data_IF_433594576790
#
_entry.id   IF_433594576790
#
_cell.length_a   1.000
_cell.length_b   1.000
_cell.length_c   1.000
_cell.angle_alpha   90.00
_cell.angle_beta   90.00
_cell.angle_gamma   90.00
#
_symmetry.space_group_name_H-M   'P 1'
#
loop_
_entity.id
_entity.type
_entity.pdbx_description
1 polymer ?
#
# COMPACT_ATOMS: atom_id res chain seq x y z
N UNK A 1 -12.34 12.13 -3.97
CA UNK A 1 -12.11 12.43 -2.20
C UNK A 1 -11.01 11.61 -2.23
N UNK A 2 -10.31 12.29 -0.97
CA UNK A 2 -8.87 11.85 -0.61
C UNK A 2 -9.05 11.63 0.60
N UNK A 3 -8.45 10.75 1.06
CA UNK A 3 -8.38 9.89 2.65
C UNK A 3 -7.14 10.72 3.63
N UNK A 4 -6.00 10.95 2.37
CA UNK A 4 -4.74 11.53 3.33
C UNK A 4 -4.14 10.87 4.27
N UNK A 5 -4.83 9.95 5.38
CA UNK A 5 -4.19 9.32 6.25
C UNK A 5 -4.79 8.11 6.28
N UNK A 6 -4.15 7.48 5.19
CA UNK A 6 -5.18 5.73 5.09
C UNK A 6 -4.56 5.38 5.53
N UNK A 7 -4.30 4.43 6.97
CA UNK A 7 -3.42 3.21 7.20
C UNK A 7 -3.84 2.00 8.20
N UNK A 8 -3.02 1.38 8.95
CA UNK A 8 -4.02 -0.27 9.40
C UNK A 8 -4.99 0.66 10.91
N UNK A 9 -4.12 1.58 11.91
CA UNK A 9 -5.23 2.21 12.58
C UNK A 9 -6.33 3.29 12.19
N UNK A 10 -6.57 3.34 10.86
CA UNK A 10 -8.16 3.91 10.27
C UNK A 10 -8.89 3.05 10.02
N UNK A 11 -8.54 1.90 9.80
CA UNK A 11 -9.48 0.64 9.76
C UNK A 11 -10.02 -0.36 10.67
N UNK A 12 -11.50 -0.15 10.83
CA UNK A 12 -11.82 -0.26 12.19
C UNK A 12 -12.82 -1.78 12.03
N UNK A 13 -12.60 -3.07 12.70
CA UNK A 13 -13.16 -3.87 12.68
C UNK A 13 -14.38 -4.01 13.59
N UNK A 14 -15.52 -4.50 13.30
CA UNK A 14 -16.77 -4.80 13.77
C UNK A 14 -16.59 -5.81 14.63
N UNK A 15 -16.32 -5.97 16.01
CA UNK A 15 -15.88 -7.01 17.02
C UNK A 15 -17.24 -8.13 17.31
N UNK A 16 -18.36 -7.69 16.78
CA UNK A 16 -19.57 -8.71 16.82
C UNK A 16 -19.79 -9.58 16.34
N UNK A 17 -18.70 -9.26 14.68
CA UNK A 17 -18.57 -10.45 13.82
C UNK A 17 -17.62 -11.14 13.48
N UNK A 18 -16.50 -10.94 14.51
CA UNK A 18 -15.49 -11.59 14.28
C UNK A 18 -15.36 -13.07 13.89
N UNK A 19 -16.09 -13.84 14.61
CA UNK A 19 -16.47 -15.26 14.17
C UNK A 19 -16.76 -15.53 12.73
N UNK A 20 -17.46 -14.35 12.20
CA UNK A 20 -18.42 -14.32 10.95
C UNK A 20 -18.04 -13.29 9.81
N UNK A 21 -16.70 -13.10 9.75
CA UNK A 21 -16.55 -11.54 8.70
C UNK A 21 -16.58 -11.86 7.64
N UNK A 22 -18.02 -10.97 7.24
CA UNK A 22 -18.36 -10.78 6.20
C UNK A 22 -18.08 -8.87 6.15
N UNK A 23 -18.43 -8.96 4.68
CA UNK A 23 -18.04 -7.43 4.08
C UNK A 23 -18.41 -6.22 4.83
N UNK A 24 -19.41 -6.15 5.43
CA UNK A 24 -19.86 -5.69 6.79
C UNK A 24 -19.43 -5.30 7.77
N UNK A 25 -17.80 -6.33 7.91
CA UNK A 25 -17.48 -6.07 9.02
C UNK A 25 -16.29 -4.81 9.35
N UNK A 26 -15.84 -4.08 8.08
CA UNK A 26 -14.36 -3.30 8.33
C UNK A 26 -15.07 -1.90 7.53
N UNK A 27 -14.72 -0.99 8.71
CA UNK A 27 -15.05 0.01 7.62
C UNK A 27 -13.50 1.17 7.48
N UNK A 28 -13.83 1.95 7.10
CA UNK A 28 -12.49 2.97 6.88
C UNK A 28 -13.14 4.36 7.88
N UNK A 29 -12.30 4.46 8.87
CA UNK A 29 -12.69 5.91 9.82
C UNK A 29 -11.60 6.75 9.76
N UNK A 30 -11.59 8.16 10.74
CA UNK A 30 -11.20 8.98 10.92
C UNK A 30 -10.97 9.58 9.87
N UNK A 31 -12.10 10.20 8.89
CA UNK A 31 -12.28 11.32 7.86
C UNK A 31 -12.06 12.67 8.04
N UNK A 32 -11.20 13.10 9.11
CA UNK A 32 -11.27 14.69 9.69
C UNK A 32 -9.88 15.31 8.58
N UNK A 33 -8.67 14.32 7.92
CA UNK A 33 -8.26 14.75 7.06
C UNK A 33 -8.45 14.95 5.55
N UNK A 34 -9.98 14.02 5.55
CA UNK A 34 -10.55 14.29 3.96
C UNK A 34 -10.25 15.16 2.92
N UNK A 35 -10.39 14.74 1.88
CA UNK A 35 -10.43 16.68 1.15
C UNK A 35 -10.73 15.99 -0.09
N UNK A 36 -10.80 17.37 -1.25
CA UNK A 36 -10.75 17.53 -2.52
C UNK A 36 -9.16 17.14 -3.12
N UNK A 37 -9.21 16.25 -4.27
CA UNK A 37 -8.41 16.01 -5.09
C UNK A 37 -7.49 17.34 -5.56
N UNK A 38 -6.75 17.64 -5.49
CA UNK A 38 -5.46 18.37 -5.61
C UNK A 38 -5.87 19.91 -4.67
N UNK A 39 -5.95 19.89 -3.72
CA UNK A 39 -6.14 20.91 -2.85
C UNK A 39 -4.64 21.46 -2.27
N UNK A 40 -4.51 22.62 -2.54
CA UNK A 40 -3.16 23.01 -2.49
C UNK A 40 -2.98 23.97 -1.17
N UNK A 41 -3.83 24.00 -0.38
CA UNK A 41 -4.14 25.05 0.59
C UNK A 41 -3.61 24.68 1.59
N UNK A 42 -2.56 22.78 1.98
CA UNK A 42 -2.08 22.51 2.81
C UNK A 42 -0.82 21.92 2.99
N UNK A 43 -0.25 22.91 3.80
CA UNK A 43 1.15 22.85 3.90
C UNK A 43 1.66 21.99 4.74
N UNK A 44 0.80 21.38 5.43
CA UNK A 44 0.80 20.13 6.96
C UNK A 44 0.81 19.13 5.90
N UNK A 45 1.66 18.25 5.65
CA UNK A 45 1.59 16.72 5.55
C UNK A 45 1.50 16.02 7.40
N UNK A 46 0.27 15.59 7.75
CA UNK A 46 0.02 15.02 8.38
C UNK A 46 -0.15 12.82 8.00
N UNK A 47 0.21 12.26 8.83
CA UNK A 47 -0.05 10.81 8.99
C UNK A 47 1.24 9.94 9.29
N UNK A 48 0.88 8.86 9.20
CA UNK A 48 1.93 7.61 9.56
C UNK A 48 3.01 8.01 8.67
N UNK A 49 4.20 8.09 8.50
CA UNK A 49 5.49 8.61 7.67
C UNK A 49 5.37 6.52 6.53
N UNK A 50 5.93 5.61 7.23
CA UNK A 50 4.99 4.40 6.12
C UNK A 50 4.46 4.22 5.33
N UNK A 51 3.21 5.18 5.38
CA UNK A 51 1.88 4.67 4.72
C UNK A 51 1.94 5.95 3.66
N UNK A 52 2.47 7.12 4.46
CA UNK A 52 2.30 8.38 3.47
C UNK A 52 3.15 8.27 2.04
N UNK A 53 2.56 8.44 0.92
CA UNK A 53 3.25 8.05 -0.41
C UNK A 53 4.56 9.05 -0.47
N UNK A 54 5.30 8.84 -1.76
CA UNK A 54 6.42 9.53 -1.55
C UNK A 54 6.72 11.25 -2.62
N UNK A 55 4.93 10.91 -3.29
CA UNK A 55 5.34 12.47 -3.60
C UNK A 55 4.82 13.25 -2.77
N UNK A 56 3.71 12.98 -2.07
CA UNK A 56 3.05 13.79 -0.64
C UNK A 56 4.20 14.30 0.40
N UNK A 57 5.42 13.45 0.45
CA UNK A 57 6.98 13.43 1.30
C UNK A 57 7.34 14.90 0.57
N UNK A 58 7.21 14.62 -0.63
CA UNK A 58 8.45 15.81 -1.16
C UNK A 58 7.29 17.09 -1.78
N UNK A 59 5.86 16.86 -0.52
CA UNK A 59 4.68 18.45 -0.77
C UNK A 59 3.96 18.32 -1.86
N UNK A 60 3.95 17.75 -2.78
CA UNK A 60 2.89 17.39 -3.50
C UNK A 60 2.05 17.44 -3.26
N UNK A 61 0.67 17.83 -3.72
CA UNK A 61 -0.83 17.79 -3.39
C UNK A 61 -1.25 16.54 -3.66
N UNK A 62 -2.38 16.49 -2.52
CA UNK A 62 -2.98 15.03 -2.62
C UNK A 62 -3.52 14.73 -3.67
N UNK A 63 -3.45 13.27 -4.45
CA UNK A 63 -4.27 12.19 -5.16
C UNK A 63 -4.62 11.27 -4.58
N UNK A 64 -5.83 10.51 -5.31
CA UNK A 64 -6.32 8.94 -5.18
C UNK A 64 -4.87 7.97 -5.00
N UNK A 65 -4.08 8.60 -6.27
CA UNK A 65 -2.66 7.78 -6.31
C UNK A 65 -2.03 7.45 -5.22
N UNK A 66 -2.27 8.28 -3.98
CA UNK A 66 -1.31 8.52 -2.45
C UNK A 66 -1.97 7.83 -1.92
N UNK A 67 -3.37 7.68 -1.60
CA UNK A 67 -4.26 6.57 -0.83
C UNK A 67 -3.81 5.07 -1.67
N UNK A 68 -3.91 4.80 -2.68
CA UNK A 68 -3.71 3.69 -2.99
C UNK A 68 -1.79 3.26 -3.13
N UNK A 69 -1.15 4.11 -2.76
CA UNK A 69 0.15 4.13 -2.26
C UNK A 69 -0.13 3.60 -0.76
N UNK A 70 -0.99 4.21 0.05
CA UNK A 70 -1.29 3.96 1.04
C UNK A 70 -1.89 2.31 1.29
N UNK A 71 -3.04 2.10 0.32
CA UNK A 71 -3.60 0.77 0.48
C UNK A 71 -2.26 -0.35 0.26
N UNK A 72 -1.24 -0.03 -0.64
CA UNK A 72 -0.23 -1.25 -0.66
C UNK A 72 0.76 -1.71 0.55
N UNK A 73 0.73 -0.70 1.50
CA UNK A 73 1.18 -0.54 2.85
C UNK A 73 0.56 -1.34 3.70
N UNK A 74 -1.04 -1.23 3.60
CA UNK A 74 -1.86 -2.41 4.21
C UNK A 74 -1.67 -3.40 3.63
N UNK A 75 -1.51 -3.43 2.31
CA UNK A 75 -1.22 -4.82 1.64
C UNK A 75 0.06 -5.43 2.44
N UNK A 76 0.92 -4.74 2.08
CA UNK A 76 2.47 -5.32 3.35
C UNK A 76 2.05 -5.95 4.59
N UNK A 77 1.01 -4.98 5.36
CA UNK A 77 1.17 -5.49 6.70
C UNK A 77 0.02 -6.70 6.73
N UNK A 78 -0.89 -6.86 5.98
CA UNK A 78 -1.87 -8.06 5.66
C UNK A 78 -0.90 -9.07 4.91
N UNK A 79 -0.12 -8.90 4.16
CA UNK A 79 0.67 -10.27 3.54
C UNK A 79 1.73 -11.04 4.41
N UNK A 80 2.83 -9.73 5.05
CA UNK A 80 3.50 -10.72 6.44
C UNK A 80 3.06 -10.22 7.16
N UNK A 81 2.01 -9.83 8.15
CA UNK A 81 1.91 -9.58 9.53
C UNK A 81 2.74 -8.51 10.12
N UNK A 82 3.46 -7.76 9.59
CA UNK A 82 4.63 -6.75 9.89
C UNK A 82 4.42 -5.42 9.33
N UNK A 83 4.12 -4.18 10.37
CA UNK A 83 4.35 -2.75 10.03
C UNK A 83 5.82 -2.33 9.20
N UNK A 84 5.02 -1.83 8.22
CA UNK A 84 6.30 -1.34 7.41
C UNK A 84 6.91 -0.60 7.93
N UNK A 85 8.50 -0.72 7.33
CA UNK A 85 9.46 -0.50 8.18
C UNK A 85 9.84 0.01 9.78
N UNK A 86 9.50 -1.79 10.07
CA UNK A 86 9.47 -1.91 11.52
C UNK A 86 10.59 -1.83 12.34
N UNK A 87 11.70 -1.84 11.57
CA UNK A 87 13.20 -1.91 11.90
C UNK A 87 13.70 -1.07 11.96
N UNK A 88 13.30 0.04 11.75
CA UNK A 88 14.14 1.85 11.53
C UNK A 88 13.25 2.26 12.34
N UNK A 89 14.09 3.56 12.68
CA UNK A 89 13.15 5.00 13.18
C UNK A 89 12.39 5.05 11.91
N UNK A 90 11.71 6.19 12.39
CA UNK A 90 10.61 7.27 11.72
C UNK A 90 11.66 8.70 11.70
N UNK A 91 12.56 8.78 10.73
CA UNK A 91 12.88 10.39 10.82
C UNK A 91 13.13 10.88 9.33
N UNK A 92 14.36 11.56 9.13
CA UNK A 92 14.34 12.22 8.26
C UNK A 92 14.88 11.00 6.96
N UNK A 93 15.86 10.43 7.49
CA UNK A 93 16.02 9.33 6.76
C UNK A 93 15.50 8.46 5.93
N UNK A 94 14.38 7.87 7.13
CA UNK A 94 13.35 6.84 6.22
C UNK A 94 12.41 7.70 5.06
N UNK A 95 12.10 8.92 5.74
CA UNK A 95 11.58 9.45 4.84
C UNK A 95 12.05 9.96 3.20
N UNK A 96 13.85 10.16 3.39
CA UNK A 96 14.15 10.34 1.89
C UNK A 96 14.64 9.40 1.65
N UNK A 97 14.25 8.03 2.47
CA UNK A 97 14.70 6.42 1.56
C UNK A 97 13.17 5.82 1.11
N UNK A 98 12.43 6.25 1.57
CA UNK A 98 11.22 6.15 1.08
C UNK A 98 11.10 7.11 -0.36
N UNK A 99 11.33 8.02 -0.67
CA UNK A 99 11.20 9.17 -1.51
C UNK A 99 12.60 8.38 -2.74
N UNK A 100 13.47 7.62 -2.46
CA UNK A 100 14.48 6.93 -3.41
C UNK A 100 14.03 5.63 -3.49
N UNK A 101 12.92 5.42 -3.24
CA UNK A 101 12.27 4.04 -3.65
C UNK A 101 12.33 2.70 -3.16
N UNK A 102 13.25 3.44 -1.62
CA UNK A 102 13.36 1.51 -0.90
C UNK A 102 11.87 1.44 -0.56
N UNK A 103 11.75 0.07 -0.35
CA UNK A 103 10.47 -0.47 0.49
C UNK A 103 11.12 -1.54 1.43
N UNK A 104 9.66 -1.87 2.41
CA UNK A 104 9.50 -2.80 3.22
C UNK A 104 10.21 -4.10 2.56
N UNK A 105 11.18 -4.84 3.17
CA UNK A 105 11.55 -6.24 2.72
C UNK A 105 10.35 -7.01 2.96
N UNK A 106 10.43 -8.26 1.85
CA UNK A 106 9.75 -9.37 1.70
C UNK A 106 10.01 -10.35 1.35
N UNK A 107 9.61 -11.63 2.41
CA UNK A 107 9.75 -12.57 1.94
C UNK A 107 8.94 -13.43 1.07
N UNK A 108 9.35 -13.30 0.12
CA UNK A 108 8.41 -13.58 -1.14
C UNK A 108 7.81 -15.16 -1.19
N UNK A 109 8.36 -16.28 -0.67
CA UNK A 109 7.76 -17.24 -0.97
C UNK A 109 6.30 -17.38 0.40
N UNK A 110 6.51 -16.36 1.44
CA UNK A 110 5.79 -16.37 2.50
C UNK A 110 4.48 -15.50 1.84
N UNK A 111 4.32 -14.86 0.59
CA UNK A 111 3.21 -14.15 0.01
C UNK A 111 3.00 -14.96 -1.19
N UNK A 112 1.97 -15.08 -1.43
CA UNK A 112 0.78 -15.80 -3.13
C UNK A 112 1.74 -14.14 -3.98
N UNK A 113 2.37 -14.77 -5.25
CA UNK A 113 2.64 -13.83 -6.06
C UNK A 113 2.23 -13.01 -6.50
N UNK A 114 0.61 -13.34 -6.76
CA UNK A 114 -0.32 -12.16 -7.18
C UNK A 114 -0.49 -11.38 -6.45
N UNK A 115 -0.71 -11.52 -5.18
CA UNK A 115 -0.92 -10.47 -4.23
C UNK A 115 0.43 -9.62 -3.92
N UNK A 116 1.02 -10.42 -3.94
CA UNK A 116 3.07 -9.52 -4.09
C UNK A 116 3.08 -8.34 -4.46
N UNK A 117 2.32 -9.60 -5.95
CA UNK A 117 2.24 -8.02 -7.32
C UNK A 117 1.74 -6.79 -7.58
N UNK A 118 0.34 -7.65 -7.12
CA UNK A 118 -0.93 -6.51 -6.82
C UNK A 118 -0.34 -5.22 -5.93
N UNK A 119 0.08 -5.66 -4.85
CA UNK A 119 0.73 -5.11 -3.72
C UNK A 119 2.25 -3.93 -4.11
N UNK A 120 3.21 -4.63 -5.28
CA UNK A 120 4.04 -3.93 -5.42
C UNK A 120 4.04 -2.96 -6.44
N UNK A 121 2.68 -2.92 -7.19
CA UNK A 121 2.06 -1.72 -8.54
C UNK A 121 1.33 -0.83 -7.26
N UNK A 122 0.79 -1.02 -6.45
CA UNK A 122 0.07 0.15 -5.21
C UNK A 122 0.92 0.94 -4.91
N UNK A 123 2.48 0.73 -4.24
CA UNK A 123 3.36 1.04 -3.92
C UNK A 123 4.61 1.57 -4.89
N UNK A 124 3.95 1.85 -6.14
CA UNK A 124 5.31 2.07 -6.88
C UNK A 124 5.62 4.04 -6.72
N UNK A 125 6.55 4.06 -7.01
CA UNK A 125 7.41 5.63 -6.86
C UNK A 125 6.57 6.78 -7.50
N UNK A 126 6.34 6.16 -8.83
CA UNK A 126 5.46 7.14 -9.91
C UNK A 126 4.18 6.54 -9.47
N UNK A 127 3.20 7.95 -9.26
CA UNK A 127 1.50 7.50 -9.13
C UNK A 127 0.84 7.33 -10.21
N UNK A 128 1.81 7.40 -11.45
CA UNK A 128 1.01 7.26 -12.62
C UNK A 128 0.78 5.72 -13.17
N UNK A 129 2.09 4.86 -12.75
CA UNK A 129 1.67 3.32 -12.65
C UNK A 129 1.06 2.95 -11.28
N UNK A 130 0.83 3.48 -10.69
CA UNK A 130 -0.18 2.70 -9.47
C UNK A 130 -1.43 2.62 -10.20
N UNK A 131 -2.32 1.12 -9.90
CA UNK A 131 -3.29 0.98 -10.24
C UNK A 131 -4.74 2.02 -10.24
N UNK A 132 -5.22 2.23 -10.63
CA UNK A 132 -6.74 2.59 -10.86
C UNK A 132 -7.55 1.83 -9.39
N UNK A 133 -8.30 2.17 -9.08
CA UNK A 133 -9.46 1.39 -7.87
C UNK A 133 -10.49 0.86 -8.64
N UNK A 134 -10.84 0.74 -10.04
CA UNK A 134 -11.75 0.19 -11.23
C UNK A 134 -11.43 -1.22 -11.50
N UNK A 135 -10.07 -1.04 -11.46
CA UNK A 135 -9.20 -2.00 -11.69
C UNK A 135 -8.53 -3.27 -10.83
N UNK A 136 -8.29 -2.54 -9.59
CA UNK A 136 -8.32 -3.60 -8.70
C UNK A 136 -9.03 -4.08 -8.12
N UNK A 137 -10.64 -3.64 -8.28
CA UNK A 137 -11.52 -4.28 -7.73
C UNK A 137 -11.78 -5.51 -8.20
N UNK A 138 -12.04 -5.91 -9.22
CA UNK A 138 -12.11 -7.12 -10.05
C UNK A 138 -10.81 -8.29 -9.81
N UNK A 139 -9.31 -7.76 -9.59
CA UNK A 139 -8.49 -8.34 -8.87
C UNK A 139 -8.76 -8.58 -7.70
N UNK A 140 -9.10 -7.96 -6.66
CA UNK A 140 -9.40 -8.16 -5.25
C UNK A 140 -10.77 -8.94 -5.63
N UNK A 141 -11.45 -8.96 -5.84
CA UNK A 141 -12.34 -10.13 -5.96
C UNK A 141 -12.27 -11.38 -6.65
N UNK A 142 -11.32 -11.61 -7.96
CA UNK A 142 -11.06 -12.61 -7.25
C UNK A 142 -9.99 -13.38 -7.36
N UNK A 143 -9.02 -13.03 -6.23
CA UNK A 143 -7.77 -13.00 -5.25
C UNK A 143 -8.90 -13.39 -3.92
N UNK A 144 -9.62 -13.23 -3.39
CA UNK A 144 -10.74 -13.40 -2.38
C UNK A 144 -11.73 -14.72 -2.91
N UNK A 145 -12.20 -14.52 -3.98
CA UNK A 145 -13.01 -15.82 -4.09
C UNK A 145 -11.84 -16.89 -4.62
N UNK A 146 -11.08 -16.71 -5.31
CA UNK A 146 -9.95 -18.03 -4.99
C UNK A 146 -9.36 -18.37 -3.76
N UNK A 147 -9.01 -17.57 -2.90
CA UNK A 147 -8.97 -18.19 -1.61
C UNK A 147 -9.74 -18.44 -0.71
N UNK A 148 -10.86 -18.21 -0.93
CA UNK A 148 -12.32 -18.74 0.07
C UNK A 148 -13.01 -19.57 -0.23
N UNK A 149 -13.61 -19.99 -1.81
CA UNK A 149 -14.65 -20.88 -2.60
C UNK A 149 -13.52 -21.86 -2.86
N UNK A 150 -13.96 -23.23 -2.88
CA UNK A 150 -13.71 -24.61 -3.80
C UNK A 150 -14.25 -24.22 -5.20
N UNK A 151 -13.43 -24.79 -6.06
CA UNK A 151 -13.45 -24.88 -7.43
C UNK A 151 -15.06 -24.73 -8.05
N UNK A 152 -15.94 -25.33 -7.18
CA UNK A 152 -17.39 -25.82 -7.13
C UNK A 152 -18.24 -24.86 -6.94
N UNK A 153 -18.00 -23.99 -5.95
CA UNK A 153 -18.45 -22.79 -5.65
C UNK A 153 -17.65 -21.76 -6.40
N UNK A 154 -16.81 -21.63 -6.81
CA UNK A 154 -16.38 -20.45 -7.57
C UNK A 154 -16.69 -20.61 -8.63
N UNK A 155 -17.26 -21.98 -9.25
CA UNK A 155 -17.72 -21.78 -10.77
C UNK A 155 -19.46 -21.49 -11.00
N UNK A 156 -20.05 -21.31 -10.09
CA UNK A 156 -21.10 -21.06 -9.58
C UNK A 156 -21.57 -19.25 -8.78
N UNK A 157 -20.45 -18.94 -9.03
CA UNK A 157 -19.91 -17.10 -7.80
C UNK A 157 -19.63 -16.52 -9.46
N UNK A 158 -18.66 -16.78 -9.89
CA UNK A 158 -17.61 -16.00 -11.12
C UNK A 158 -17.98 -16.76 -12.59
N UNK A 159 -18.21 -15.97 -13.75
CA UNK A 159 -18.62 -16.22 -14.51
C UNK A 159 -16.91 -17.19 -15.25
N UNK A 160 -17.81 -18.49 -15.75
CA UNK A 160 -16.65 -19.38 -16.68
C UNK A 160 -15.61 -19.25 -16.51
N UNK A 161 -15.00 -17.85 -17.30
CA UNK A 161 -14.19 -17.46 -18.12
C UNK A 161 -12.97 -16.54 -17.36
N UNK A 162 -13.08 -16.79 -15.61
CA UNK A 162 -11.48 -16.53 -15.29
C UNK A 162 -11.65 -18.12 -14.71
N UNK A 163 -11.68 -19.57 -14.97
CA UNK A 163 -11.63 -20.53 -14.26
C UNK A 163 -9.67 -20.72 -13.75
N UNK A 164 -9.32 -20.75 -15.04
CA UNK A 164 -7.69 -20.72 -15.61
C UNK A 164 -6.89 -19.80 -14.24
N UNK A 165 -7.45 -18.76 -14.04
CA UNK A 165 -6.49 -17.84 -13.38
C UNK A 165 -7.31 -18.31 -11.91
N UNK A 166 -8.01 -18.49 -11.42
CA UNK A 166 -8.89 -19.02 -10.00
C UNK A 166 -7.55 -20.13 -9.84
N UNK A 167 -7.56 -21.23 -10.36
CA UNK A 167 -6.54 -22.46 -10.12
C UNK A 167 -5.05 -21.88 -9.94
N UNK A 168 -4.93 -21.01 -10.75
CA UNK A 168 -3.30 -20.15 -10.70
C UNK A 168 -3.59 -19.49 -9.31
N UNK A 169 -4.08 -18.59 -9.18
CA UNK A 169 -4.09 -18.14 -7.67
C UNK A 169 -4.48 -18.98 -6.60
N UNK A 170 -5.15 -20.05 -6.43
CA UNK A 170 -5.22 -21.15 -5.43
C UNK A 170 -4.54 -21.98 -4.97
N UNK A 171 -3.42 -22.24 -5.89
CA UNK A 171 -2.27 -22.38 -6.04
C UNK A 171 -1.04 -21.67 -5.22
N UNK A 172 -0.90 -20.78 -5.80
CA UNK A 172 -0.01 -19.63 -5.05
C UNK A 172 -0.40 -19.51 -3.54
N UNK A 173 -1.70 -19.39 -3.02
CA UNK A 173 -1.87 -19.52 -2.22
C UNK A 173 -2.04 -20.36 -1.10
N UNK A 174 -1.96 -21.51 -1.83
CA UNK A 174 -1.52 -22.57 -0.91
C UNK A 174 0.04 -23.24 -0.73
N UNK A 175 0.72 -22.46 -1.37
CA UNK A 175 2.08 -22.51 -1.69
C UNK A 175 2.31 -21.63 -0.45
N UNK A 176 2.08 -20.39 -0.30
CA UNK A 176 2.86 -19.30 0.64
C UNK A 176 2.10 -19.76 1.96
N UNK A 177 0.89 -20.86 2.18
CA UNK A 177 0.45 -21.28 3.18
C UNK A 177 1.21 -22.43 3.55
N UNK A 178 1.57 -23.50 2.91
CA UNK A 178 2.13 -24.59 3.35
C UNK A 178 3.86 -23.71 3.76
N UNK A 179 4.55 -22.89 3.02
CA UNK A 179 5.39 -22.04 3.54
C UNK A 179 5.79 -21.52 4.81
N UNK A 180 4.78 -20.71 4.82
CA UNK A 180 4.36 -20.16 6.31
C UNK A 180 4.38 -21.30 7.24
N UNK A 181 3.59 -22.62 6.93
CA UNK A 181 3.30 -23.46 7.94
C UNK A 181 4.82 -24.15 8.68
N UNK A 182 5.91 -24.37 8.05
CA UNK A 182 6.39 -24.96 7.73
C UNK A 182 7.69 -23.80 7.77
N UNK A 183 8.16 -22.65 7.99
CA UNK A 183 9.04 -21.45 8.63
C UNK A 183 8.62 -20.83 9.24
N UNK A 184 7.42 -20.73 9.85
CA UNK A 184 6.87 -19.39 10.81
C UNK A 184 6.98 -20.08 12.05
N UNK A 185 7.65 -20.06 13.38
CA UNK A 185 7.16 -20.00 14.72
C UNK A 185 6.53 -19.43 15.23
N UNK A 186 5.77 -19.65 16.65
CA UNK A 186 5.77 -18.74 17.22
C UNK A 186 6.04 -17.32 17.76
N UNK A 187 7.50 -17.78 18.08
CA UNK A 187 8.85 -17.05 17.78
C UNK A 187 9.23 -15.86 16.87
N UNK A 188 8.62 -16.43 16.07
CA UNK A 188 8.76 -15.36 14.45
C UNK A 188 7.79 -14.59 14.35
N UNK A 189 6.50 -14.95 15.02
CA UNK A 189 5.12 -14.24 15.03
C UNK A 189 5.07 -12.94 16.14
N UNK A 190 6.29 -13.65 17.48
CA UNK A 190 6.37 -12.21 18.70
C UNK A 190 7.64 -11.53 17.76
N UNK A 191 8.22 -11.57 16.96
CA UNK A 191 9.05 -10.58 16.51
C UNK A 191 8.56 -9.75 15.65
N UNK A 192 7.35 -10.01 14.75
CA UNK A 192 6.77 -9.44 13.89
C UNK A 192 6.24 -8.57 14.68
N UNK A 193 5.94 -8.27 16.04
CA UNK A 193 5.06 -7.06 16.80
C UNK A 193 5.94 -6.43 17.78
N UNK A 194 7.32 -6.80 17.27
CA UNK A 194 8.59 -5.73 17.99
C UNK A 194 8.89 -4.58 16.65
N UNK A 195 8.82 -3.22 17.23
CA UNK A 195 9.23 -2.04 16.41
C UNK A 195 10.12 -1.76 16.78
N UNK A 196 11.14 -0.88 16.53
CA UNK A 196 12.19 -0.07 16.74
C UNK A 196 11.64 1.30 17.97
N UNK A 197 12.64 1.08 18.82
CA UNK A 197 12.01 2.23 19.59
C UNK A 197 11.77 3.50 19.28
N UNK A 198 11.46 3.95 18.30
CA UNK A 198 11.61 5.16 17.57
C UNK A 198 10.67 5.07 16.13
N UNK A 199 10.15 4.45 15.79
CA UNK A 199 9.12 4.09 15.01
C UNK A 199 7.56 3.81 15.34
N UNK A 200 6.89 4.86 14.76
CA UNK A 200 6.00 5.52 15.05
C UNK A 200 4.47 5.09 14.18
N UNK A 201 3.78 4.27 14.61
CA UNK A 201 2.52 4.01 13.93
C UNK A 201 1.53 4.84 14.08
N UNK A 202 1.36 6.04 14.79
CA UNK A 202 0.01 7.00 14.78
C UNK A 202 0.45 8.44 13.85
N UNK A 203 -1.06 8.71 13.52
CA UNK A 203 -0.66 10.62 12.66
C UNK A 203 0.28 11.09 13.65
N UNK A 204 0.77 11.84 12.71
CA UNK A 204 1.84 13.14 13.62
C UNK A 204 1.90 13.67 12.38
N UNK A 205 2.36 15.27 12.85
CA UNK A 205 2.58 16.32 11.55
C UNK A 205 4.19 15.67 11.34
N UNK A 206 4.22 15.50 9.64
CA UNK A 206 5.55 14.94 8.88
C UNK A 206 6.34 15.82 8.75
N UNK A 207 5.97 17.53 8.54
CA UNK A 207 6.69 18.56 7.84
C UNK A 207 8.47 18.55 8.48
N UNK A 208 8.52 18.17 10.27
CA UNK A 208 10.18 18.17 10.27
C UNK A 208 10.51 17.19 10.21
N UNK A 209 10.32 16.02 9.69
CA UNK A 209 10.97 14.72 9.10
C UNK A 209 11.11 15.05 7.03
N UNK A 210 10.41 16.15 6.55
CA UNK A 210 10.48 16.38 5.27
C UNK A 210 10.94 17.66 4.66
N UNK A 211 11.70 18.86 5.50
CA UNK A 211 11.65 20.01 4.92
C UNK A 211 13.28 19.78 3.98
N UNK A 212 14.26 18.79 4.01
CA UNK A 212 15.34 18.89 3.60
C UNK A 212 15.17 17.67 2.50
N UNK A 213 13.91 17.26 2.04
CA UNK A 213 13.78 16.21 1.43
C UNK A 213 13.96 17.12 -0.61
N UNK A 214 14.70 16.57 -1.68
CA UNK A 214 14.96 17.04 -2.84
C UNK A 214 12.84 17.16 -3.38
N UNK A 215 12.82 18.79 -3.56
CA UNK A 215 11.20 19.05 -4.12
C UNK A 215 12.02 18.54 -5.66
N UNK A 216 10.55 17.94 -6.54
CA UNK A 216 10.73 17.56 -8.08
C UNK A 216 10.56 19.52 -8.72
N UNK A 217 11.68 19.78 -8.85
CA UNK A 217 11.81 20.95 -9.65
C UNK A 217 11.50 20.81 -10.77
N UNK A 218 10.73 21.94 -11.60
CA UNK A 218 10.32 21.22 -12.84
C UNK A 218 10.45 20.87 -13.88
N UNK A 219 10.42 19.51 -14.33
CA UNK A 219 11.14 19.19 -15.62
C UNK A 219 9.80 19.62 -17.00
N UNK A 220 9.73 20.94 -16.96
CA UNK A 220 9.07 21.54 -17.98
C UNK A 220 9.55 23.61 -17.83
N UNK A 221 10.89 23.34 -18.69
CA UNK A 221 11.84 24.53 -19.07
C UNK A 221 13.12 23.80 -19.79
N UNK A 222 12.89 23.10 -20.84
CA UNK A 222 13.86 23.21 -21.57
C UNK A 222 12.98 23.42 -23.24
N UNK A 223 12.58 24.58 -23.53
CA UNK A 223 12.37 25.10 -24.77
C UNK A 223 13.69 25.18 -25.34
N UNK A 224 14.18 23.99 -26.00
CA UNK A 224 15.02 23.93 -27.43
C UNK A 224 14.55 24.93 -28.28
N UNK A 225 15.18 26.39 -28.20
CA UNK A 225 15.64 27.69 -28.66
C UNK A 225 16.37 26.51 -30.38
N UNK A 226 15.48 26.10 -31.58
CA UNK A 226 16.59 25.74 -32.31
C UNK A 226 16.61 26.80 -32.85
N UNK A 227 18.54 27.12 -33.27
CA UNK A 227 18.92 28.25 -33.87
C UNK A 227 19.01 27.74 -34.94
N UNK A 228 18.37 28.17 -36.11
CA UNK A 228 18.46 27.77 -37.17
C UNK A 228 19.86 28.89 -38.03
N UNK A 229 20.79 27.88 -38.15
CA UNK A 229 21.70 28.46 -39.14
C UNK A 229 22.24 27.78 -40.34
N UNK A 230 21.36 28.90 -41.31
CA UNK A 230 21.43 28.67 -42.33
C UNK A 230 21.95 29.95 -43.02
N UNK A 231 23.41 30.46 -43.06
CA UNK A 231 23.77 31.15 -44.08
C UNK A 231 25.25 30.60 -44.43
#
# INVERSE_FOLDING_TARGET
>A
MVHRDFHTGNILLNAIYVSYLNDNSVYISDMGLCGKVDDINQNNIYGVMPYVAPEILKGKPYTQAADIYSFGMIMYFVGTGQQPFSDCAHDNILALNICNGIRPETNEPEIPKCYGELMKKCWDSNPINRPKIAEMLDLIDLLFCSYKYDKFAFKRIVEIKKERQHFEIEKQFKEAEKYRKLHLTPSDESKRLTTHPQAFYTSRLLNPFTKDLPKDDNMENNSVEVIDFTK
#
